data_IF_735185735901
#
_entry.id   IF_735185735901
#
_cell.length_a   1.000
_cell.length_b   1.000
_cell.length_c   1.000
_cell.angle_alpha   90.00
_cell.angle_beta   90.00
_cell.angle_gamma   90.00
#
_symmetry.space_group_name_H-M   'P 1'
#
loop_
_entity.id
_entity.type
_entity.pdbx_description
1 polymer ?
#
# COMPACT_ATOMS: atom_id res chain seq x y z
N UNK A 1 25.41 -37.91 -35.51
CA UNK A 1 25.34 -37.52 -34.53
C UNK A 1 25.66 -36.01 -33.86
N UNK A 2 25.23 -35.04 -34.46
CA UNK A 2 25.22 -33.51 -34.38
C UNK A 2 24.25 -32.82 -33.59
N UNK A 3 24.61 -32.61 -32.71
CA UNK A 3 23.79 -31.81 -31.34
C UNK A 3 23.73 -30.54 -32.02
N UNK A 4 22.28 -30.14 -32.28
CA UNK A 4 22.18 -28.48 -32.31
C UNK A 4 21.29 -28.12 -31.30
N UNK A 5 21.79 -26.88 -30.59
CA UNK A 5 21.55 -25.96 -29.45
C UNK A 5 20.09 -25.44 -30.21
N UNK A 6 19.39 -25.26 -29.37
CA UNK A 6 18.35 -24.13 -29.36
C UNK A 6 17.80 -23.09 -30.40
N UNK A 7 16.56 -23.95 -31.30
CA UNK A 7 15.15 -23.42 -31.58
C UNK A 7 14.37 -23.30 -30.85
N UNK A 8 14.38 -22.46 -29.47
CA UNK A 8 13.43 -21.95 -28.36
C UNK A 8 12.52 -20.88 -29.59
N UNK A 9 11.69 -20.79 -30.55
CA UNK A 9 10.48 -20.21 -30.78
C UNK A 9 9.89 -20.11 -29.86
N UNK A 10 9.79 -19.84 -28.35
CA UNK A 10 8.59 -20.14 -27.64
C UNK A 10 7.68 -18.55 -28.20
N UNK A 11 6.82 -19.10 -28.82
CA UNK A 11 6.17 -17.59 -29.56
C UNK A 11 5.84 -17.40 -28.36
N UNK A 12 5.78 -16.29 -28.10
CA UNK A 12 5.89 -14.94 -27.20
C UNK A 12 4.60 -14.59 -28.23
N UNK A 13 3.59 -15.06 -27.78
CA UNK A 13 2.15 -14.46 -28.39
C UNK A 13 1.43 -14.09 -27.27
N UNK A 14 1.53 -12.74 -27.39
CA UNK A 14 0.75 -11.74 -26.56
C UNK A 14 -0.46 -12.66 -26.01
N UNK A 15 -0.43 -12.72 -24.69
CA UNK A 15 -2.01 -13.50 -23.83
C UNK A 15 -2.93 -11.98 -24.11
N UNK A 16 -4.17 -12.68 -24.68
CA UNK A 16 -5.19 -12.10 -24.49
C UNK A 16 -6.15 -12.23 -23.23
N UNK A 17 -7.57 -11.75 -22.95
CA UNK A 17 -8.31 -12.20 -21.84
C UNK A 17 -7.88 -11.45 -20.78
N UNK A 18 -7.06 -10.57 -20.40
CA UNK A 18 -5.87 -9.79 -19.09
C UNK A 18 -5.48 -10.94 -18.39
N UNK A 19 -4.73 -12.05 -19.52
CA UNK A 19 -3.54 -13.16 -18.95
C UNK A 19 -2.04 -12.48 -19.12
N UNK A 20 -1.53 -13.57 -18.28
CA UNK A 20 -0.22 -13.65 -18.76
C UNK A 20 0.75 -14.33 -18.54
N UNK A 21 2.02 -14.77 -18.63
CA UNK A 21 2.81 -16.40 -17.87
C UNK A 21 3.01 -17.04 -18.61
N UNK A 22 3.45 -18.48 -18.52
CA UNK A 22 3.67 -19.55 -19.44
C UNK A 22 1.90 -20.01 -19.74
N UNK A 23 2.29 -20.09 -21.08
CA UNK A 23 0.49 -21.04 -21.22
C UNK A 23 -0.77 -19.94 -21.16
N UNK A 24 -0.43 -18.78 -20.71
CA UNK A 24 -1.11 -17.62 -20.22
C UNK A 24 -2.46 -18.19 -19.21
N UNK A 25 -1.51 -18.60 -18.19
CA UNK A 25 -2.54 -19.49 -17.27
C UNK A 25 -2.58 -18.61 -15.83
N UNK A 26 -1.83 -17.21 -16.02
CA UNK A 26 -2.07 -16.34 -14.95
C UNK A 26 -2.96 -15.13 -15.54
N UNK A 27 -3.71 -14.87 -13.99
CA UNK A 27 -4.80 -13.68 -14.69
C UNK A 27 -4.01 -11.92 -14.33
N UNK A 28 -3.63 -11.00 -14.76
CA UNK A 28 -3.58 -9.84 -14.28
C UNK A 28 -4.45 -9.47 -13.09
N UNK A 29 -3.40 -8.45 -12.61
CA UNK A 29 -4.46 -7.99 -11.33
C UNK A 29 -5.44 -6.61 -11.85
N UNK A 30 -5.47 -5.41 -11.08
CA UNK A 30 -6.54 -4.69 -11.10
C UNK A 30 -5.99 -3.54 -11.94
N UNK A 31 -5.14 -3.51 -13.19
CA UNK A 31 -4.32 -2.78 -13.75
C UNK A 31 -5.77 -1.56 -14.41
N UNK A 32 -4.81 -0.29 -14.63
CA UNK A 32 -6.06 0.90 -15.05
C UNK A 32 -5.60 0.81 -17.00
N UNK A 33 -6.73 0.07 -17.47
CA UNK A 33 -6.45 0.12 -19.37
C UNK A 33 -7.12 0.90 -19.92
N UNK A 34 -6.47 1.53 -21.19
CA UNK A 34 -7.12 2.50 -22.12
C UNK A 34 -6.86 2.00 -23.21
N UNK A 35 -8.06 1.97 -24.36
CA UNK A 35 -8.46 2.13 -25.54
C UNK A 35 -6.93 0.74 -25.45
N UNK A 36 -7.66 -0.86 -25.54
CA UNK A 36 -7.55 -1.87 -25.30
C UNK A 36 -5.85 -2.30 -25.16
N UNK A 37 -5.55 -1.90 -23.96
CA UNK A 37 -4.31 -2.05 -23.43
C UNK A 37 -4.56 -3.03 -22.34
N UNK A 38 -3.81 -3.94 -21.62
CA UNK A 38 -3.34 -5.07 -21.82
C UNK A 38 -2.11 -5.15 -20.45
N UNK A 39 -2.21 -5.41 -19.76
CA UNK A 39 -1.34 -6.05 -18.68
C UNK A 39 0.27 -6.80 -19.59
N UNK A 40 1.78 -6.59 -19.05
CA UNK A 40 2.51 -7.68 -19.88
C UNK A 40 2.34 -8.30 -19.73
N UNK A 41 2.01 -9.73 -20.93
CA UNK A 41 1.71 -10.67 -20.93
C UNK A 41 2.70 -11.72 -20.28
N UNK A 42 3.88 -11.56 -19.97
CA UNK A 42 5.10 -12.27 -19.13
C UNK A 42 5.23 -12.25 -17.54
N UNK A 43 5.05 -10.50 -17.62
CA UNK A 43 5.51 -10.41 -16.33
C UNK A 43 4.08 -10.18 -15.47
N UNK A 44 3.07 -9.82 -15.92
CA UNK A 44 1.82 -9.22 -15.39
C UNK A 44 1.43 -7.74 -15.03
N UNK A 45 3.22 -7.08 -15.23
CA UNK A 45 3.00 -5.48 -15.32
C UNK A 45 2.34 -4.72 -15.91
N UNK A 46 1.54 -3.63 -14.91
CA UNK A 46 0.36 -3.57 -15.29
C UNK A 46 0.91 -1.77 -15.94
N UNK A 47 1.03 -1.13 -17.12
CA UNK A 47 1.14 -0.42 -18.03
C UNK A 47 0.80 1.26 -17.65
N UNK A 48 0.00 1.16 -16.48
CA UNK A 48 0.06 2.31 -15.89
C UNK A 48 -0.82 1.71 -14.27
N UNK A 49 -1.28 3.07 -13.55
CA UNK A 49 -1.63 2.85 -12.36
C UNK A 49 -2.37 2.19 -12.37
N UNK A 50 -2.80 1.39 -11.27
CA UNK A 50 -3.78 0.42 -10.36
C UNK A 50 -5.22 1.26 -10.41
N UNK A 51 -6.57 0.40 -10.82
CA UNK A 51 -7.55 0.83 -10.15
C UNK A 51 -7.68 1.09 -8.54
N UNK A 52 -8.48 2.06 -8.16
CA UNK A 52 -8.91 2.40 -6.70
C UNK A 52 -9.07 1.19 -5.80
N UNK A 53 -8.27 1.49 -5.05
CA UNK A 53 -8.34 -0.06 -4.09
C UNK A 53 -6.85 -0.96 -4.54
N UNK A 54 -6.22 -1.21 -5.04
CA UNK A 54 -5.37 -1.72 -5.53
C UNK A 54 -3.84 -0.75 -5.63
N UNK A 55 -3.08 -1.66 -5.00
CA UNK A 55 -1.22 -1.22 -5.32
C UNK A 55 -0.80 -2.51 -5.75
N UNK A 56 1.23 -2.23 -5.64
CA UNK A 56 2.41 -3.06 -6.29
C UNK A 56 2.25 -3.31 -7.75
N UNK A 57 3.50 -3.67 -8.21
CA UNK A 57 3.94 -3.35 -10.00
C UNK A 57 2.33 -4.26 -10.74
N UNK A 58 1.59 -5.16 -9.95
CA UNK A 58 0.60 -5.71 -10.79
C UNK A 58 -0.05 -5.56 -10.18
N UNK A 59 -1.06 -4.65 -9.72
CA UNK A 59 -2.13 -3.93 -9.03
C UNK A 59 -3.28 -5.07 -8.17
N UNK A 60 -2.29 -6.73 -7.76
CA UNK A 60 -2.70 -7.79 -7.25
C UNK A 60 -2.87 -7.53 -5.52
N UNK A 61 -2.24 -6.77 -4.78
CA UNK A 61 -2.48 -6.16 -3.53
C UNK A 61 -3.72 -5.55 -3.40
N UNK A 62 -3.95 -5.78 -2.62
CA UNK A 62 -5.23 -4.54 -2.24
C UNK A 62 -4.79 -3.16 -1.13
N UNK A 63 -5.36 -2.42 -1.49
CA UNK A 63 -5.38 -1.35 -0.12
C UNK A 63 -5.80 -1.69 1.17
N UNK A 64 -5.01 -2.41 1.72
CA UNK A 64 -5.95 -2.36 3.00
C UNK A 64 -6.35 -0.61 4.08
N UNK A 65 -7.14 -0.58 3.70
CA UNK A 65 -8.25 0.72 4.08
C UNK A 65 -8.46 0.40 5.57
N UNK A 66 -7.36 -0.40 6.24
CA UNK A 66 -7.09 -0.16 7.61
C UNK A 66 -6.14 0.54 7.69
N UNK A 67 -5.66 1.79 7.16
CA UNK A 67 -4.62 2.64 7.09
C UNK A 67 -5.44 4.03 7.55
N UNK A 68 -6.75 3.82 7.13
CA UNK A 68 -7.78 4.60 8.09
C UNK A 68 -8.12 4.65 9.21
N UNK A 69 -7.24 3.90 10.00
CA UNK A 69 -7.00 3.36 11.88
C UNK A 69 -5.44 3.78 11.85
N UNK A 70 -4.97 4.25 11.06
CA UNK A 70 -3.12 4.53 11.30
C UNK A 70 -2.56 6.03 11.26
N UNK A 71 -4.00 6.84 11.32
CA UNK A 71 -3.43 8.47 11.47
C UNK A 71 -4.23 8.57 13.05
N UNK A 72 -4.48 7.76 13.61
CA UNK A 72 -4.61 7.50 15.26
C UNK A 72 -3.48 7.27 16.06
N UNK A 73 -2.09 7.04 15.87
CA UNK A 73 -1.23 6.27 16.29
C UNK A 73 0.10 7.16 17.11
N UNK A 74 0.37 7.96 16.23
CA UNK A 74 1.45 9.12 16.32
C UNK A 74 1.22 10.42 17.06
N UNK A 75 0.08 11.06 16.05
CA UNK A 75 -0.30 12.67 16.70
C UNK A 75 -0.90 12.36 17.66
N UNK A 76 -1.90 11.38 17.83
CA UNK A 76 -3.25 11.58 18.69
C UNK A 76 -2.38 11.36 20.01
N UNK A 77 -1.40 10.46 20.36
CA UNK A 77 -0.71 9.80 21.35
C UNK A 77 0.01 11.36 21.69
N UNK A 78 0.55 11.89 20.87
CA UNK A 78 1.77 13.61 21.37
C UNK A 78 0.69 14.17 21.79
N UNK A 79 -0.41 14.08 21.22
CA UNK A 79 -1.60 15.49 21.73
C UNK A 79 -1.72 15.25 23.46
N UNK A 80 -2.54 13.55 23.39
CA UNK A 80 -2.67 13.27 24.62
C UNK A 80 -1.44 13.58 25.67
N UNK A 81 -0.31 13.10 25.43
CA UNK A 81 0.64 13.31 26.50
C UNK A 81 0.90 14.80 26.48
N UNK A 82 1.01 15.73 25.69
CA UNK A 82 0.77 16.87 25.75
C UNK A 82 -0.51 17.54 26.96
N UNK A 83 -1.69 17.11 26.67
CA UNK A 83 -2.95 17.38 27.24
C UNK A 83 -2.40 16.85 28.71
N UNK A 84 -2.38 15.57 29.18
CA UNK A 84 -1.55 15.35 30.44
C UNK A 84 -0.81 15.86 31.68
N UNK A 85 0.18 15.88 30.90
CA UNK A 85 1.68 17.38 31.19
C UNK A 85 1.09 18.56 31.65
N UNK A 86 0.23 18.91 30.85
CA UNK A 86 -0.50 20.39 31.19
C UNK A 86 -1.47 20.51 31.94
N UNK A 87 -1.92 19.17 31.90
CA UNK A 87 -2.90 19.05 33.39
C UNK A 87 -2.42 19.12 35.03
N UNK A 88 -1.48 18.24 34.76
CA UNK A 88 -0.50 18.07 35.88
C UNK A 88 0.12 19.00 36.40
N UNK A 89 0.86 19.76 35.55
CA UNK A 89 1.31 21.73 35.91
C UNK A 89 0.92 21.81 36.32
N UNK A 90 -1.19 22.01 36.07
CA UNK A 90 -1.56 23.54 36.63
C UNK A 90 -1.90 22.78 38.06
N UNK A 91 -2.13 21.66 38.30
CA UNK A 91 -2.69 21.36 39.64
C UNK A 91 -2.22 21.43 40.30
N UNK A 92 -0.67 21.07 40.32
CA UNK A 92 0.78 21.39 40.97
C UNK A 92 0.93 22.73 40.96
N UNK A 93 0.33 23.63 40.32
CA UNK A 93 0.45 25.30 40.41
C UNK A 93 -0.86 25.56 41.47
N UNK A 94 -2.09 24.93 41.06
CA UNK A 94 -3.17 25.23 42.33
C UNK A 94 -2.99 24.95 43.69
N UNK A 95 -2.05 23.33 43.67
CA UNK A 95 -1.86 23.30 45.11
C UNK A 95 -0.96 24.42 45.57
N UNK A 96 -0.04 24.87 45.41
CA UNK A 96 0.95 25.14 45.53
C UNK A 96 0.34 26.93 45.62
N UNK A 97 -0.24 27.39 45.22
CA UNK A 97 -1.52 28.53 45.71
C UNK A 97 -2.26 28.71 46.14
N UNK A 98 -2.94 27.36 46.55
CA UNK A 98 -4.03 26.97 47.71
C UNK A 98 -2.90 26.90 48.82
N UNK A 99 -1.91 26.30 49.28
CA UNK A 99 -0.78 25.90 50.25
C UNK A 99 -0.11 27.27 50.22
N UNK A 100 0.19 28.13 49.69
CA UNK A 100 0.67 29.36 49.73
C UNK A 100 -0.29 30.76 50.21
N UNK A 101 -1.53 30.55 50.25
CA UNK A 101 -2.55 31.10 50.44
C UNK A 101 -3.07 30.72 51.78
N UNK A 102 -2.64 29.70 52.51
CA UNK A 102 -3.18 28.70 53.84
C UNK A 102 -1.52 29.00 54.72
N UNK A 103 -0.59 29.59 54.28
CA UNK A 103 0.40 30.12 55.08
C UNK A 103 0.81 31.82 54.99
#
# INVERSE_FOLDING_TARGET
MSRLHFRIHRTYTACGNNTYGPNCSMTCGNCSYFYGEQCHHVTGYCPRECISGFKGARCDEAYDSVFLTESNSKRDILLYTFSVLFGVSAIFIIIFIVRCRRQ
#
